data_IF_039329869006
#
_entry.id   IF_039329869006
#
_cell.length_a   1.000
_cell.length_b   1.000
_cell.length_c   1.000
_cell.angle_alpha   90.00
_cell.angle_beta   90.00
_cell.angle_gamma   90.00
#
_symmetry.space_group_name_H-M   'P 1'
#
loop_
_entity.id
_entity.type
_entity.pdbx_description
1 polymer ?
#
# COMPACT_ATOMS: atom_id res chain seq x y z
N UNK A 1 -24.68 12.39 11.53
CA UNK A 1 -24.11 13.00 10.79
C UNK A 1 -23.75 11.57 10.86
N UNK A 2 -23.48 10.90 9.37
CA UNK A 2 -23.31 9.55 8.94
C UNK A 2 -21.49 9.39 9.36
N UNK A 3 -21.40 8.28 9.85
CA UNK A 3 -20.15 8.27 9.70
C UNK A 3 -18.88 7.95 8.69
N UNK A 4 -17.33 8.41 9.03
CA UNK A 4 -16.47 8.66 8.28
C UNK A 4 -15.97 7.61 8.19
N UNK A 5 -14.88 7.19 7.33
CA UNK A 5 -13.66 6.01 6.87
C UNK A 5 -13.18 6.57 5.93
N UNK A 6 -12.07 7.34 6.35
CA UNK A 6 -11.02 7.83 5.42
C UNK A 6 -9.65 7.17 4.66
N UNK A 7 -9.98 5.61 5.32
CA UNK A 7 -9.20 4.57 4.89
C UNK A 7 -9.28 3.30 4.36
N UNK A 8 -9.98 3.19 2.93
CA UNK A 8 -10.33 1.91 2.64
C UNK A 8 -9.58 1.92 1.24
N UNK A 9 -9.43 0.46 1.29
CA UNK A 9 -8.89 -0.16 -0.17
C UNK A 9 -10.37 -1.09 -1.28
N UNK A 10 -9.87 -0.73 -2.16
CA UNK A 10 -10.81 -1.91 -3.43
C UNK A 10 -9.62 -2.66 -4.10
N UNK A 11 -10.38 -3.21 -5.08
CA UNK A 11 -9.41 -4.64 -5.38
C UNK A 11 -8.37 -3.56 -7.38
N UNK A 12 -8.91 -2.68 -6.96
CA UNK A 12 -7.59 -1.76 -7.39
C UNK A 12 -6.04 -2.07 -6.87
N UNK A 13 -6.21 -2.15 -5.69
CA UNK A 13 -5.24 -2.64 -4.69
C UNK A 13 -5.61 -4.17 -4.01
N UNK A 14 -5.30 -4.17 -2.68
CA UNK A 14 -5.36 -5.08 -1.97
C UNK A 14 -6.95 -5.51 -1.29
N UNK A 15 -7.71 -4.37 -1.76
CA UNK A 15 -8.96 -4.70 -1.00
C UNK A 15 -10.00 -5.54 -1.72
N UNK A 16 -11.19 -5.93 -1.22
CA UNK A 16 -11.63 -7.13 -2.02
C UNK A 16 -12.81 -6.58 -3.25
N UNK A 17 -13.69 -5.21 -2.32
CA UNK A 17 -14.75 -5.10 -3.27
C UNK A 17 -14.00 -4.24 -4.18
N UNK A 18 -14.57 -4.05 -5.16
CA UNK A 18 -14.57 -2.92 -6.58
C UNK A 18 -15.05 -1.54 -5.88
N UNK A 19 -14.64 -0.51 -6.71
CA UNK A 19 -14.69 1.06 -6.14
C UNK A 19 -16.32 1.34 -6.01
N UNK A 20 -17.22 0.90 -6.93
CA UNK A 20 -18.46 0.72 -6.49
C UNK A 20 -18.80 0.15 -6.06
N UNK A 21 -18.41 -0.87 -5.26
CA UNK A 21 -19.26 -2.07 -4.53
C UNK A 21 -19.08 -1.65 -3.06
N UNK A 22 -17.99 -0.93 -2.68
CA UNK A 22 -17.28 -0.40 -1.69
C UNK A 22 -18.17 0.89 -0.96
N UNK A 23 -18.28 1.37 -2.07
CA UNK A 23 -19.37 2.76 -1.55
C UNK A 23 -20.85 2.46 -1.07
N UNK A 24 -21.01 1.49 -2.02
CA UNK A 24 -22.65 0.89 -2.21
C UNK A 24 -22.64 0.22 -0.38
N UNK A 25 -21.33 -0.33 -0.49
CA UNK A 25 -21.39 -0.88 1.18
C UNK A 25 -21.61 -0.07 2.18
N UNK A 26 -20.75 1.11 2.23
CA UNK A 26 -20.69 2.14 2.90
C UNK A 26 -21.80 2.97 3.19
N UNK A 27 -22.82 2.70 1.89
CA UNK A 27 -23.82 3.72 1.93
C UNK A 27 -25.00 2.58 3.40
N UNK A 28 -24.72 1.56 2.77
CA UNK A 28 -25.76 0.28 3.77
C UNK A 28 -25.09 0.33 5.13
N UNK A 29 -24.00 0.58 5.52
CA UNK A 29 -23.33 0.57 6.70
C UNK A 29 -23.84 2.14 7.41
N UNK A 30 -24.11 3.13 6.85
CA UNK A 30 -24.67 4.76 7.48
C UNK A 30 -23.09 5.44 7.21
N UNK A 31 -22.45 5.18 6.62
CA UNK A 31 -21.49 6.33 6.27
C UNK A 31 -21.91 7.26 5.72
N UNK A 32 -21.55 8.60 5.74
CA UNK A 32 -21.65 9.83 5.22
C UNK A 32 -20.48 9.98 4.02
N UNK A 33 -19.29 9.73 4.73
CA UNK A 33 -17.85 10.32 3.84
C UNK A 33 -16.85 8.70 3.97
N UNK A 34 -16.88 8.56 2.60
CA UNK A 34 -15.76 7.41 2.63
C UNK A 34 -14.04 8.55 1.77
N UNK A 35 -12.94 7.83 2.17
CA UNK A 35 -11.83 7.83 1.11
C UNK A 35 -11.64 6.98 0.35
N UNK A 36 -11.31 6.48 -1.11
CA UNK A 36 -10.53 5.49 -1.58
C UNK A 36 -9.10 5.75 -1.34
N UNK A 37 -8.31 5.07 -1.07
CA UNK A 37 -7.24 5.37 -0.93
C UNK A 37 -6.31 3.43 -1.29
N UNK A 38 -6.10 3.67 -2.08
CA UNK A 38 -5.77 2.07 -2.80
C UNK A 38 -4.11 2.02 -2.70
N UNK A 39 -3.88 1.13 -2.34
CA UNK A 39 -2.00 1.55 -2.53
C UNK A 39 -1.59 1.52 -3.98
N UNK A 40 -0.12 2.54 -4.13
CA UNK A 40 0.31 3.07 -5.09
C UNK A 40 -0.73 2.90 -6.14
N UNK A 41 -1.46 3.33 -6.22
CA UNK A 41 -2.60 3.57 -7.39
C UNK A 41 -3.80 4.68 -7.36
N UNK A 42 -4.06 5.29 -8.24
CA UNK A 42 -5.73 5.95 -8.35
C UNK A 42 -6.99 5.78 -9.32
N UNK A 43 -6.76 4.36 -9.76
CA UNK A 43 -7.33 3.66 -10.69
C UNK A 43 -8.87 3.46 -10.51
N UNK A 44 -9.05 3.30 -9.21
CA UNK A 44 -10.22 3.02 -8.58
C UNK A 44 -11.07 4.46 -8.43
N UNK A 45 -10.58 6.14 -8.52
CA UNK A 45 -11.44 7.24 -7.86
C UNK A 45 -12.61 7.55 -8.75
N UNK A 46 -12.49 7.27 -10.40
CA UNK A 46 -13.51 7.74 -11.08
C UNK A 46 -15.00 7.04 -10.92
N UNK A 47 -14.36 5.51 -10.74
CA UNK A 47 -15.21 5.03 -10.46
C UNK A 47 -15.89 5.13 -9.32
N UNK A 48 -15.34 4.82 -8.22
CA UNK A 48 -15.82 5.49 -7.03
C UNK A 48 -16.76 6.83 -6.34
N UNK A 49 -16.52 7.61 -7.33
CA UNK A 49 -16.60 9.25 -7.48
C UNK A 49 -17.99 9.00 -7.78
N UNK A 50 -18.44 8.25 -9.19
CA UNK A 50 -19.23 8.03 -9.55
C UNK A 50 -20.38 7.11 -9.16
N UNK A 51 -20.18 6.52 -8.41
CA UNK A 51 -20.74 5.63 -7.47
C UNK A 51 -21.21 6.32 -6.15
N UNK A 52 -20.88 7.44 -5.92
CA UNK A 52 -20.89 8.10 -4.78
C UNK A 52 -22.21 8.79 -4.74
N UNK A 53 -22.60 9.38 -5.71
CA UNK A 53 -23.99 10.25 -5.78
C UNK A 53 -25.27 9.78 -5.67
N UNK A 54 -25.34 8.80 -6.35
CA UNK A 54 -26.60 8.14 -6.04
C UNK A 54 -27.07 7.37 -4.65
N UNK A 55 -25.55 6.84 -4.05
CA UNK A 55 -25.92 6.80 -2.62
C UNK A 55 -26.05 7.15 -1.63
N UNK A 56 -25.45 9.18 -1.81
CA UNK A 56 -25.55 10.19 -0.95
C UNK A 56 -24.23 9.82 0.00
N UNK A 57 -22.87 9.57 -0.70
CA UNK A 57 -21.57 8.96 0.10
C UNK A 57 -20.63 10.11 -0.47
N UNK A 58 -20.03 10.91 -0.02
CA UNK A 58 -19.09 11.58 -0.12
C UNK A 58 -17.73 10.83 -0.55
N UNK A 59 -17.16 11.05 -1.92
CA UNK A 59 -15.98 10.00 -1.64
C UNK A 59 -15.10 11.05 -1.85
N UNK A 60 -14.16 11.02 -1.33
CA UNK A 60 -13.00 11.65 -1.14
C UNK A 60 -11.37 10.82 -1.64
N UNK A 61 -11.44 11.85 -2.72
CA UNK A 61 -10.30 11.30 -3.80
C UNK A 61 -9.25 11.36 -3.02
N UNK A 62 -8.03 10.11 -3.27
CA UNK A 62 -7.11 9.24 -2.15
C UNK A 62 -5.91 8.40 -3.02
N UNK A 63 -5.16 7.94 -2.28
CA UNK A 63 -3.94 7.28 -2.59
C UNK A 63 -3.22 6.72 -1.29
N UNK A 64 -2.82 5.64 -0.91
CA UNK A 64 -1.73 5.46 0.31
C UNK A 64 -0.66 5.10 0.13
N UNK A 65 0.43 6.13 -0.20
CA UNK A 65 1.68 5.86 -0.94
C UNK A 65 2.72 4.88 -0.13
N UNK A 66 3.10 4.23 -0.84
CA UNK A 66 4.52 3.41 0.24
C UNK A 66 5.66 4.20 0.12
N UNK A 67 5.87 4.33 1.21
CA UNK A 67 7.24 4.97 1.97
C UNK A 67 7.89 4.27 2.71
N UNK A 68 9.41 4.20 2.86
CA UNK A 68 10.89 3.74 3.95
C UNK A 68 10.72 4.75 4.84
N UNK A 69 11.13 4.18 5.74
CA UNK A 69 12.56 5.27 6.31
C UNK A 69 13.07 4.05 7.47
N UNK A 70 14.66 4.06 7.09
CA UNK A 70 15.68 3.61 7.47
C UNK A 70 15.39 1.93 7.24
N UNK A 71 15.16 1.56 6.07
CA UNK A 71 14.83 0.16 6.02
C UNK A 71 13.21 -0.25 6.41
N UNK A 72 12.64 0.51 7.02
CA UNK A 72 10.89 -0.03 7.19
C UNK A 72 10.37 1.08 6.75
N UNK A 73 8.88 0.27 6.50
CA UNK A 73 8.02 0.30 5.37
C UNK A 73 7.24 1.90 6.56
N UNK A 74 7.01 2.30 5.74
CA UNK A 74 6.05 3.33 6.31
C UNK A 74 4.61 4.00 5.25
N UNK A 75 3.36 4.26 5.61
CA UNK A 75 2.52 4.40 4.47
C UNK A 75 2.28 6.27 4.98
N UNK A 76 1.42 6.64 3.91
CA UNK A 76 1.44 7.66 3.84
C UNK A 76 0.25 8.06 3.44
N UNK A 77 -0.94 8.18 4.11
CA UNK A 77 -1.93 8.84 3.37
C UNK A 77 -2.37 9.53 2.88
N UNK A 78 -2.94 10.07 1.43
CA UNK A 78 -2.56 11.36 0.66
C UNK A 78 -4.17 11.42 -0.05
N UNK A 79 -4.94 13.07 0.50
CA UNK A 79 -6.06 13.03 0.10
C UNK A 79 -6.16 14.26 -1.00
N UNK A 80 -7.23 14.77 -1.96
CA UNK A 80 -7.46 15.72 -2.82
C UNK A 80 -6.40 15.81 -3.36
N UNK A 81 -5.42 15.43 -3.99
CA UNK A 81 -4.12 15.36 -5.06
C UNK A 81 -4.98 15.35 -6.28
N UNK A 82 -4.66 16.00 -7.40
CA UNK A 82 -4.85 15.85 -9.04
C UNK A 82 -4.63 14.75 -9.17
N UNK A 83 -5.62 13.96 -9.96
CA UNK A 83 -4.76 12.33 -9.99
C UNK A 83 -4.26 12.26 -11.63
N UNK A 84 -4.15 13.22 -12.42
CA UNK A 84 -3.59 13.77 -13.79
C UNK A 84 -2.37 14.13 -13.70
N UNK A 85 -1.40 14.65 -12.24
CA UNK A 85 -0.64 15.31 -12.35
C UNK A 85 0.86 13.81 -12.55
N UNK A 86 0.85 14.24 -13.24
CA UNK A 86 2.18 13.86 -14.44
C UNK A 86 3.03 12.96 -13.60
N UNK A 87 4.05 13.54 -12.51
CA UNK A 87 4.89 13.71 -11.52
C UNK A 87 4.77 12.38 -10.79
N UNK A 88 3.29 12.51 -10.16
CA UNK A 88 2.88 11.94 -9.67
C UNK A 88 2.25 10.31 -10.14
N UNK A 89 1.58 10.60 -10.98
CA UNK A 89 1.66 9.47 -11.99
C UNK A 89 2.71 8.48 -12.58
N UNK A 90 3.90 9.11 -12.66
CA UNK A 90 5.00 8.28 -12.63
C UNK A 90 5.42 7.79 -11.89
N UNK A 91 5.46 8.10 -10.50
CA UNK A 91 5.94 7.49 -9.26
C UNK A 91 5.31 6.24 -8.54
N UNK A 92 3.84 6.60 -9.35
CA UNK A 92 2.64 5.65 -8.82
C UNK A 92 2.82 4.09 -9.85
N UNK A 93 3.32 4.86 -10.81
CA UNK A 93 3.38 3.60 -12.41
C UNK A 93 5.26 2.95 -11.61
N UNK A 94 6.01 3.66 -11.16
CA UNK A 94 7.32 3.32 -10.97
C UNK A 94 7.26 2.27 -9.52
N UNK A 95 6.65 2.68 -8.22
CA UNK A 95 6.32 2.10 -7.16
C UNK A 95 5.39 0.67 -7.30
N UNK A 96 4.84 0.77 -7.96
CA UNK A 96 3.95 -0.66 -8.59
C UNK A 96 4.91 -1.74 -9.67
N UNK A 97 5.70 -1.14 -10.85
CA UNK A 97 6.17 -1.96 -11.74
C UNK A 97 7.65 -2.39 -10.59
N UNK A 98 8.35 -1.51 -10.06
CA UNK A 98 9.40 -2.11 -9.19
C UNK A 98 8.73 -2.88 -8.01
N UNK A 99 7.54 -3.40 -7.24
CA UNK A 99 6.94 -4.20 -6.88
C UNK A 99 7.38 -5.39 -7.19
N UNK A 100 6.38 -5.46 -8.53
CA UNK A 100 6.59 -6.71 -9.47
C UNK A 100 7.94 -7.51 -9.76
N UNK A 101 8.87 -6.35 -10.08
CA UNK A 101 10.42 -6.94 -10.76
C UNK A 101 10.70 -7.24 -9.59
N UNK A 102 10.78 -6.60 -8.11
CA UNK A 102 11.22 -7.21 -6.79
C UNK A 102 10.74 -9.06 -6.81
N UNK A 103 9.40 -9.18 -7.02
CA UNK A 103 8.65 -10.07 -6.68
C UNK A 103 9.73 -11.34 -7.57
N UNK A 104 9.43 -11.34 -8.70
CA UNK A 104 10.60 -11.84 -9.95
C UNK A 104 11.77 -12.02 -9.39
N UNK A 105 12.73 -11.03 -8.89
CA UNK A 105 13.65 -11.25 -9.01
C UNK A 105 14.17 -12.24 -7.25
N UNK A 106 13.33 -12.11 -6.77
CA UNK A 106 13.53 -13.09 -5.21
C UNK A 106 13.12 -13.97 -6.12
N UNK A 107 11.86 -14.55 -6.37
CA UNK A 107 11.47 -16.17 -7.14
C UNK A 107 12.58 -16.14 -8.14
N UNK A 108 13.39 -15.94 -8.54
CA UNK A 108 14.83 -16.35 -9.51
C UNK A 108 15.91 -16.55 -8.83
N UNK A 109 16.09 -15.64 -7.81
CA UNK A 109 16.77 -16.29 -6.31
C UNK A 109 16.92 -17.62 -5.83
N UNK A 110 15.53 -17.91 -5.83
CA UNK A 110 14.80 -19.27 -4.87
C UNK A 110 15.38 -20.08 -5.93
N UNK A 111 14.38 -19.97 -6.99
CA UNK A 111 14.62 -20.91 -7.96
C UNK A 111 16.48 -21.44 -8.03
N UNK A 112 17.13 -19.98 -8.31
CA UNK A 112 18.53 -20.52 -8.29
C UNK A 112 19.35 -21.35 -7.29
N UNK A 113 18.90 -21.24 -6.06
CA UNK A 113 18.60 -21.77 -4.82
C UNK A 113 18.11 -23.33 -4.60
N UNK A 114 17.53 -23.97 -6.10
CA UNK A 114 17.20 -24.87 -6.32
C UNK A 114 15.73 -25.45 -6.11
N UNK A 115 14.90 -24.39 -5.51
CA UNK A 115 13.85 -24.25 -4.80
C UNK A 115 12.44 -24.47 -5.82
N UNK A 116 11.82 -25.18 -5.83
CA UNK A 116 10.59 -25.06 -6.48
C UNK A 116 9.17 -24.13 -6.69
N UNK A 117 9.62 -23.14 -6.78
CA UNK A 117 9.22 -21.61 -6.54
C UNK A 117 9.03 -20.88 -8.23
N UNK A 118 7.31 -20.60 -8.87
CA UNK A 118 7.12 -19.78 -9.90
C UNK A 118 6.44 -18.42 -9.38
N UNK A 119 6.99 -17.65 -10.33
CA UNK A 119 6.45 -16.30 -10.12
C UNK A 119 4.66 -16.18 -10.94
N UNK A 120 4.64 -17.05 -11.50
CA UNK A 120 2.88 -17.17 -11.88
C UNK A 120 2.47 -17.88 -10.40
N UNK A 121 2.67 -18.32 -9.73
CA UNK A 121 1.94 -18.85 -8.26
C UNK A 121 2.43 -17.63 -7.62
N UNK A 122 3.46 -16.94 -7.22
CA UNK A 122 3.78 -15.88 -6.43
C UNK A 122 2.00 -14.76 -7.06
N UNK A 123 2.21 -14.77 -8.30
CA UNK A 123 1.09 -13.69 -8.33
C UNK A 123 -0.16 -14.31 -8.43
N UNK A 124 -0.74 -15.49 -8.51
CA UNK A 124 -1.80 -16.05 -8.66
C UNK A 124 -2.01 -16.10 -6.84
N UNK A 125 -1.26 -16.28 -5.71
CA UNK A 125 -1.25 -15.67 -4.91
C UNK A 125 -2.23 -14.18 -4.48
N UNK A 126 -1.42 -13.51 -5.28
CA UNK A 126 -1.56 -11.76 -4.97
C UNK A 126 -2.85 -11.41 -5.32
N UNK A 127 -3.20 -12.43 -6.43
CA UNK A 127 -4.64 -12.07 -6.81
C UNK A 127 -4.69 -10.50 -7.92
N UNK A 128 -5.62 -9.52 -7.57
CA UNK A 128 -5.41 -8.50 -8.23
C UNK A 128 -4.56 -7.24 -7.34
N UNK A 129 -4.02 -8.28 -5.75
CA UNK A 129 -3.60 -7.20 -5.35
C UNK A 129 -1.70 -6.58 -5.40
N UNK A 130 -1.26 -5.86 -4.37
CA UNK A 130 0.01 -5.67 -4.66
C UNK A 130 1.07 -6.99 -3.68
N UNK A 131 2.07 -7.63 -4.80
CA UNK A 131 3.10 -8.41 -4.91
C UNK A 131 3.53 -8.08 -3.74
N UNK A 132 3.89 -8.60 -2.65
CA UNK A 132 4.73 -8.33 -1.11
C UNK A 132 5.47 -9.84 -0.77
N UNK A 133 6.38 -9.90 0.11
CA UNK A 133 6.78 -10.71 0.44
C UNK A 133 6.40 -11.85 1.08
N UNK A 134 4.89 -11.67 1.92
CA UNK A 134 3.75 -12.89 2.24
C UNK A 134 3.60 -13.64 1.29
N UNK A 135 3.61 -13.30 -0.02
CA UNK A 135 3.46 -14.17 -1.02
C UNK A 135 3.91 -15.27 -1.31
N UNK A 136 5.18 -14.67 -1.59
CA UNK A 136 6.38 -15.60 -1.83
C UNK A 136 6.54 -16.39 -0.33
N UNK A 137 6.37 -16.06 0.68
CA UNK A 137 6.14 -16.83 2.06
C UNK A 137 5.43 -18.10 1.90
N UNK A 138 4.22 -17.72 1.55
CA UNK A 138 3.13 -18.48 0.99
C UNK A 138 3.21 -19.49 0.06
N UNK A 139 3.57 -18.93 -1.32
CA UNK A 139 4.24 -20.00 -2.26
C UNK A 139 5.31 -21.07 -1.66
N UNK A 140 6.22 -20.91 -1.01
CA UNK A 140 7.23 -21.54 -0.24
C UNK A 140 6.59 -22.68 0.32
N UNK A 141 5.60 -22.17 1.26
CA UNK A 141 5.01 -23.30 2.04
C UNK A 141 4.48 -24.18 1.48
N UNK A 142 3.36 -23.52 0.47
CA UNK A 142 2.88 -24.29 -0.64
C UNK A 142 3.59 -25.60 -1.13
N UNK A 143 4.94 -25.04 -1.67
CA UNK A 143 5.77 -25.97 -1.74
C UNK A 143 6.56 -26.88 -1.57
N UNK A 144 6.29 -26.72 -0.11
CA UNK A 144 6.82 -27.45 1.05
C UNK A 144 8.10 -27.26 1.69
N UNK A 145 8.53 -26.01 1.21
CA UNK A 145 10.77 -25.72 1.05
C UNK A 145 10.30 -25.10 2.63
N UNK A 146 9.19 -25.08 3.37
CA UNK A 146 8.86 -24.40 4.93
C UNK A 146 7.65 -24.53 4.93
N UNK A 147 7.82 -24.94 6.73
CA UNK A 147 6.68 -25.58 7.72
C UNK A 147 5.40 -24.20 7.43
N UNK A 148 6.38 -23.33 7.88
CA UNK A 148 5.20 -21.53 7.83
C UNK A 148 5.98 -20.50 7.50
N UNK A 149 5.29 -19.48 7.43
CA UNK A 149 5.70 -18.02 6.73
C UNK A 149 7.03 -17.17 7.80
N UNK A 150 6.72 -17.61 8.89
CA UNK A 150 8.15 -16.88 9.79
C UNK A 150 9.40 -17.57 9.22
N UNK A 151 9.53 -19.07 9.14
CA UNK A 151 10.28 -19.84 8.79
C UNK A 151 10.87 -19.50 7.40
N UNK A 152 10.18 -19.00 6.24
CA UNK A 152 10.17 -18.72 5.13
C UNK A 152 10.94 -17.25 5.12
N UNK A 153 10.69 -16.21 6.16
CA UNK A 153 11.24 -15.13 6.60
C UNK A 153 12.20 -15.07 7.20
N UNK A 154 12.92 -16.17 7.88
CA UNK A 154 14.02 -16.20 8.97
C UNK A 154 15.31 -16.76 7.91
N UNK A 155 14.66 -17.88 6.90
CA UNK A 155 15.53 -18.46 6.38
C UNK A 155 15.80 -18.29 4.74
N UNK A 156 15.13 -17.64 4.46
CA UNK A 156 15.09 -17.33 3.23
C UNK A 156 15.18 -15.99 2.54
N UNK A 157 13.83 -14.78 2.68
CA UNK A 157 13.27 -13.83 2.28
C UNK A 157 13.37 -12.72 3.17
N UNK A 158 13.63 -13.06 4.30
CA UNK A 158 14.02 -11.74 5.40
C UNK A 158 15.09 -10.86 4.99
N UNK A 159 15.51 -9.53 5.91
CA UNK A 159 16.55 -8.83 5.40
C UNK A 159 17.96 -9.38 5.08
N UNK A 160 18.14 -10.41 5.74
CA UNK A 160 19.62 -10.89 5.36
C UNK A 160 19.33 -11.82 4.68
N UNK A 161 17.75 -12.35 4.36
CA UNK A 161 17.91 -13.44 3.76
C UNK A 161 18.61 -13.81 2.25
N UNK A 162 19.05 -15.36 1.87
CA UNK A 162 19.85 -14.99 0.36
C UNK A 162 18.82 -14.93 -0.54
N UNK A 163 17.73 -14.70 -0.71
CA UNK A 163 16.26 -14.31 -1.57
C UNK A 163 16.10 -12.95 -1.44
N UNK A 164 16.83 -12.35 -0.14
CA UNK A 164 16.43 -10.60 -0.06
C UNK A 164 16.67 -10.23 -1.48
N UNK A 165 15.75 -9.32 -2.14
CA UNK A 165 15.70 -7.87 -3.30
C UNK A 165 15.38 -6.44 -2.11
N UNK A 166 15.85 -5.97 -1.99
CA UNK A 166 15.41 -4.21 -1.27
C UNK A 166 14.47 -4.04 -2.22
N UNK A 167 13.58 -3.37 -1.51
CA UNK A 167 12.36 -2.76 -2.18
C UNK A 167 13.04 -1.29 -2.80
N UNK A 168 12.21 -0.66 -3.78
CA UNK A 168 12.32 0.80 -4.49
C UNK A 168 11.06 1.24 -3.48
N UNK A 169 11.40 2.33 -2.61
CA UNK A 169 10.46 2.88 -1.44
C UNK A 169 10.47 4.58 -1.49
N UNK A 170 9.59 5.83 -1.48
CA UNK A 170 9.85 6.57 -1.31
C UNK A 170 10.54 7.14 0.06
N UNK A 171 11.20 8.30 -0.02
CA UNK A 171 11.33 8.96 1.82
C UNK A 171 9.87 9.21 1.85
N UNK A 172 9.27 9.03 2.95
CA UNK A 172 8.23 9.88 3.02
C UNK A 172 7.73 11.26 3.29
N UNK A 173 9.41 11.98 3.37
CA UNK A 173 9.30 13.91 3.05
C UNK A 173 9.14 13.73 1.37
N UNK A 174 9.76 13.12 0.71
CA UNK A 174 9.47 12.89 -0.91
C UNK A 174 8.11 13.13 -1.22
N UNK A 175 7.42 11.78 -0.51
CA UNK A 175 5.87 11.43 -0.62
C UNK A 175 5.00 12.66 -0.36
N UNK A 176 5.44 13.90 0.65
CA UNK A 176 5.14 14.88 1.40
C UNK A 176 5.06 16.13 0.05
N UNK A 177 6.37 16.16 -0.08
CA UNK A 177 6.74 17.04 -1.47
C UNK A 177 6.08 16.60 -2.88
N UNK A 178 6.16 15.94 -3.51
CA UNK A 178 5.55 15.36 -4.48
C UNK A 178 3.66 15.16 -4.21
N UNK A 179 2.96 15.14 -3.35
CA UNK A 179 1.86 14.92 -3.09
C UNK A 179 1.35 16.68 -3.25
N UNK A 180 2.10 17.21 -2.37
CA UNK A 180 2.12 18.73 -2.38
C UNK A 180 2.19 19.27 -3.65
N UNK A 181 3.10 19.24 -4.24
CA UNK A 181 3.12 19.60 -6.00
C UNK A 181 1.88 19.35 -6.76
N UNK A 182 1.22 17.96 -6.39
CA UNK A 182 -0.36 17.86 -7.11
C UNK A 182 -1.46 18.20 -6.16
N UNK A 183 -0.94 19.17 -5.00
CA UNK A 183 -2.30 20.14 -4.95
C UNK A 183 -2.96 19.02 -3.87
N UNK A 184 -1.95 18.03 -3.32
CA UNK A 184 -2.99 17.12 -2.14
C UNK A 184 -2.51 17.86 -0.45
N UNK A 185 -2.98 16.93 0.10
CA UNK A 185 -2.53 16.98 1.60
C UNK A 185 -2.30 15.64 1.96
N UNK A 186 -1.38 15.33 3.02
CA UNK A 186 -0.47 13.65 3.25
C UNK A 186 -1.07 13.83 4.63
N UNK A 187 -1.29 12.68 5.19
CA UNK A 187 -1.63 11.89 6.83
C UNK A 187 -0.87 11.01 6.70
N UNK A 188 0.01 10.79 7.85
CA UNK A 188 0.74 9.07 7.99
C UNK A 188 0.12 8.17 9.02
N UNK A 189 0.10 7.60 7.85
CA UNK A 189 -0.87 6.69 7.91
C UNK A 189 -0.76 4.93 9.34
N UNK A 190 -1.19 4.79 10.09
CA UNK A 190 -1.37 4.13 10.95
C UNK A 190 0.29 3.95 12.18
N UNK A 191 0.24 4.91 12.50
CA UNK A 191 1.83 5.52 13.02
C UNK A 191 1.85 4.28 14.38
N UNK A 192 1.14 3.84 14.66
CA UNK A 192 1.44 2.34 16.10
C UNK A 192 1.56 1.38 15.06
N UNK A 193 2.05 1.51 13.86
CA UNK A 193 2.23 -0.18 13.61
C UNK A 193 3.33 -0.35 12.52
N UNK A 194 4.55 0.75 12.89
CA UNK A 194 5.74 0.73 12.55
C UNK A 194 6.47 -0.55 12.92
N UNK A 195 7.11 -1.54 12.30
CA UNK A 195 8.13 -2.61 12.44
C UNK A 195 7.48 -3.59 13.54
N UNK A 196 6.23 -4.38 13.07
CA UNK A 196 5.45 -5.21 13.18
C UNK A 196 4.80 -4.35 15.38
N UNK A 197 4.55 -3.75 15.55
CA UNK A 197 3.81 -3.26 16.60
C UNK A 197 4.97 -2.08 17.57
N UNK A 198 6.12 -1.13 17.33
CA UNK A 198 6.61 -0.06 17.49
C UNK A 198 6.04 1.18 16.88
N UNK A 199 5.96 2.42 17.63
CA UNK A 199 5.35 3.36 16.72
C UNK A 199 6.78 3.94 16.01
N UNK A 200 6.35 4.99 14.95
CA UNK A 200 6.81 5.86 14.10
C UNK A 200 7.52 6.61 15.02
N UNK A 201 9.33 6.30 14.77
CA UNK A 201 9.83 7.65 15.79
C UNK A 201 9.53 9.23 15.51
N UNK A 202 9.64 9.04 16.70
CA UNK A 202 9.14 10.82 16.99
C UNK A 202 10.07 11.80 15.77
N UNK A 203 11.32 11.52 15.97
CA UNK A 203 12.00 12.70 15.04
C UNK A 203 11.33 12.62 13.25
N UNK A 204 10.99 11.52 12.80
CA UNK A 204 10.40 11.65 11.37
C UNK A 204 9.35 12.40 11.71
N UNK A 205 8.16 11.57 12.91
CA UNK A 205 6.80 12.47 12.45
C UNK A 205 7.13 14.43 12.81
N UNK A 206 8.43 14.56 13.45
CA UNK A 206 8.24 16.16 13.61
C UNK A 206 8.58 16.84 12.42
N UNK A 207 9.90 16.02 11.57
CA UNK A 207 10.19 16.28 10.38
C UNK A 207 9.28 16.12 9.28
N UNK A 208 8.40 15.31 9.31
CA UNK A 208 7.19 15.41 8.07
C UNK A 208 6.00 16.14 8.63
N UNK A 209 5.75 17.14 9.78
CA UNK A 209 5.20 18.00 10.34
C UNK A 209 5.89 19.14 10.16
N UNK A 210 7.07 19.57 9.76
CA UNK A 210 7.57 20.65 9.58
C UNK A 210 7.79 20.24 8.23
N UNK A 211 7.71 19.89 7.35
CA UNK A 211 7.48 20.06 5.88
C UNK A 211 5.63 19.66 5.84
N UNK A 212 5.00 20.21 6.29
CA UNK A 212 3.39 20.22 5.62
C UNK A 212 2.99 19.03 5.95
N UNK A 213 3.33 18.36 6.92
CA UNK A 213 2.55 17.21 7.08
C UNK A 213 0.90 17.57 7.61
N UNK A 214 -0.26 16.73 7.01
CA UNK A 214 -1.38 17.79 7.44
C UNK A 214 -2.04 17.05 8.59
N UNK A 215 -1.60 15.93 8.71
CA UNK A 215 -2.41 15.09 9.86
C UNK A 215 -1.39 13.47 10.83
N UNK A 216 -2.53 12.74 11.24
CA UNK A 216 -1.87 11.09 12.12
C UNK A 216 -3.23 10.83 12.03
N UNK A 217 -3.10 9.55 11.22
CA UNK A 217 -4.44 8.74 11.72
C UNK A 217 -4.43 7.91 13.38
N UNK A 218 -5.26 8.12 13.85
CA UNK A 218 -5.49 8.17 15.38
C UNK A 218 -6.34 7.15 15.56
N UNK A 219 -7.33 6.82 15.18
CA UNK A 219 -8.52 5.81 15.25
C UNK A 219 -8.37 4.76 13.65
N UNK A 220 -6.98 3.59 14.24
CA UNK A 220 -6.73 2.63 12.86
C UNK A 220 -7.51 1.27 13.78
#
# INVERSE_FOLDING_TARGET
MGGIDLHTHTNRSDGTFAPSALVKLASERGLGVIAITDHDTTDGLEEAAAAGLPHSVEVVPGVELSAEHRGTSVHVLCYWMDPEHEELQAELVRLRSERLLRGEAMVEKLRLLGYPISFERVAEIAGSGNIVRPHVAQALVEAGVVADEEEAFDRLIGDDGPAYVPKHALDPLDALALVRRAGGACVLAHPGMWRAEAPVPEELIEAMAKSGMAGLEADH
#
